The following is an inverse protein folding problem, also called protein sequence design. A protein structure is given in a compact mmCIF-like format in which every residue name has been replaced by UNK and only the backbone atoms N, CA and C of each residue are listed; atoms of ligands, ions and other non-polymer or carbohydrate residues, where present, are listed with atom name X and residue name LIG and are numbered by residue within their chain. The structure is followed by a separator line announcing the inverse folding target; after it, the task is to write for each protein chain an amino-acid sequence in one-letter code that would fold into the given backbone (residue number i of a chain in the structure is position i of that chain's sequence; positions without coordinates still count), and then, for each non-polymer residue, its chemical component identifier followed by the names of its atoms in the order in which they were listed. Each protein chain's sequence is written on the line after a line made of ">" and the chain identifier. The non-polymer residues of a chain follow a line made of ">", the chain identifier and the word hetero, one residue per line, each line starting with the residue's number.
data_IF_633909797198
#
_entry.id   IF_633909797198
#
_cell.length_a   1.000
_cell.length_b   1.000
_cell.length_c   1.000
_cell.angle_alpha   90.00
_cell.angle_beta   90.00
_cell.angle_gamma   90.00
#
_symmetry.space_group_name_H-M   'P 1'
#
loop_
_entity.id
_entity.type
_entity.pdbx_description
1 polymer ?
#
# COMPACT_ATOMS: atom_id res chain seq x y z
N UNK A 1 6.00 -27.93 -2.46
CA UNK A 1 6.22 -26.53 -1.57
C UNK A 1 7.34 -25.75 -1.31
N UNK A 2 8.77 -26.23 -1.48
CA UNK A 2 10.06 -25.63 -1.50
C UNK A 2 9.87 -24.49 -2.64
N UNK A 3 9.27 -24.78 -4.17
CA UNK A 3 9.36 -24.19 -5.11
C UNK A 3 8.79 -22.35 -4.99
N UNK A 4 7.48 -22.58 -4.61
CA UNK A 4 6.93 -21.92 -4.23
C UNK A 4 7.03 -21.15 -3.22
N UNK A 5 7.90 -21.35 -1.82
CA UNK A 5 8.50 -20.27 -1.24
C UNK A 5 9.09 -19.37 -1.91
N UNK A 6 10.33 -20.20 -2.61
CA UNK A 6 11.31 -19.49 -3.18
C UNK A 6 11.01 -18.37 -4.32
N UNK A 7 9.49 -18.83 -4.87
CA UNK A 7 8.86 -17.85 -5.75
C UNK A 7 8.25 -16.82 -4.86
N UNK A 8 7.35 -16.99 -3.59
CA UNK A 8 7.20 -15.68 -2.98
C UNK A 8 8.12 -14.81 -2.54
N UNK A 9 9.34 -15.19 -1.88
CA UNK A 9 10.31 -14.74 -1.72
C UNK A 9 11.20 -13.80 -2.59
N UNK A 10 11.65 -14.49 -4.00
CA UNK A 10 11.95 -13.49 -4.86
C UNK A 10 11.32 -12.46 -5.16
N UNK A 11 9.86 -12.73 -5.85
CA UNK A 11 8.83 -11.98 -5.81
C UNK A 11 9.00 -10.49 -4.68
N UNK A 12 9.35 -11.18 -3.07
CA UNK A 12 9.19 -9.94 -2.06
C UNK A 12 10.41 -8.83 -2.38
N UNK A 13 11.28 -9.58 -2.10
CA UNK A 13 12.96 -8.70 -2.85
C UNK A 13 12.77 -8.30 -3.95
N UNK A 14 12.12 -8.29 -5.13
CA UNK A 14 12.13 -8.09 -6.57
C UNK A 14 11.36 -6.43 -6.25
N UNK A 15 9.73 -6.59 -5.70
CA UNK A 15 8.70 -5.33 -5.51
C UNK A 15 9.46 -4.38 -4.29
N UNK A 16 9.92 -5.06 -3.34
CA UNK A 16 10.88 -3.85 -2.27
C UNK A 16 12.03 -3.12 -3.08
N UNK A 17 12.98 -3.88 -3.88
CA UNK A 17 13.70 -3.42 -5.23
C UNK A 17 12.44 -2.32 -5.99
N UNK A 18 11.61 -2.63 -6.27
CA UNK A 18 10.99 -1.56 -7.60
C UNK A 18 10.21 -0.64 -6.54
N UNK A 19 9.86 -1.31 -5.02
CA UNK A 19 9.05 0.35 -4.63
C UNK A 19 10.69 1.35 -4.33
N UNK A 20 12.03 0.72 -3.84
CA UNK A 20 12.77 2.02 -3.40
C UNK A 20 13.48 2.85 -4.86
N UNK A 21 13.11 1.56 -5.91
CA UNK A 21 13.49 2.76 -6.89
C UNK A 21 12.94 3.53 -7.15
N UNK A 22 11.37 3.61 -6.78
CA UNK A 22 10.47 4.84 -7.39
C UNK A 22 10.01 5.49 -6.33
N UNK A 23 10.58 5.22 -5.28
CA UNK A 23 10.78 6.14 -4.14
C UNK A 23 11.50 7.14 -4.30
N UNK A 24 12.66 6.39 -4.85
CA UNK A 24 13.57 7.64 -5.19
C UNK A 24 13.77 9.03 -6.38
N UNK A 25 12.85 8.20 -7.34
CA UNK A 25 11.93 8.68 -8.23
C UNK A 25 11.01 10.06 -8.04
N UNK A 26 10.06 9.53 -6.75
CA UNK A 26 9.23 10.67 -5.85
C UNK A 26 10.28 11.58 -5.32
N UNK A 27 11.24 11.49 -4.88
CA UNK A 27 11.89 12.08 -3.73
C UNK A 27 12.69 13.34 -4.62
N UNK A 28 13.27 12.86 -5.71
CA UNK A 28 14.14 13.63 -6.81
C UNK A 28 13.36 14.15 -7.66
N UNK A 29 12.09 13.80 -8.00
CA UNK A 29 10.75 15.57 -8.54
C UNK A 29 10.62 15.77 -7.60
N UNK A 30 10.00 16.01 -6.47
CA UNK A 30 9.82 16.78 -5.24
C UNK A 30 10.93 18.10 -4.79
N UNK A 31 12.30 17.17 -5.11
CA UNK A 31 13.55 18.19 -4.99
C UNK A 31 13.56 19.10 -6.05
N UNK A 32 13.55 18.76 -7.60
CA UNK A 32 13.34 19.78 -8.59
C UNK A 32 12.26 20.75 -8.55
N UNK A 33 10.97 20.28 -7.93
CA UNK A 33 10.20 21.43 -7.73
C UNK A 33 10.38 22.11 -6.59
N UNK A 34 11.20 21.83 -5.51
CA UNK A 34 11.41 22.45 -4.37
C UNK A 34 12.56 23.51 -4.92
N UNK A 35 13.43 23.17 -5.63
CA UNK A 35 14.51 23.85 -6.33
C UNK A 35 14.14 24.84 -7.26
N UNK A 36 13.30 24.83 -7.87
CA UNK A 36 12.23 26.00 -9.10
C UNK A 36 12.06 26.68 -7.94
N UNK A 37 10.88 26.41 -6.90
CA UNK A 37 10.11 27.08 -6.01
C UNK A 37 11.84 28.33 -5.38
N UNK A 38 12.21 27.78 -4.90
CA UNK A 38 13.70 28.03 -3.96
C UNK A 38 14.32 29.14 -5.16
N UNK A 39 14.43 28.87 -6.56
CA UNK A 39 14.82 30.05 -7.43
C UNK A 39 14.11 30.67 -7.56
N UNK A 40 12.75 30.62 -7.51
CA UNK A 40 11.62 31.86 -8.20
C UNK A 40 11.72 32.79 -7.02
N UNK A 41 11.94 32.53 -5.42
CA UNK A 41 11.77 33.58 -4.47
C UNK A 41 13.38 33.92 -4.22
N UNK A 42 14.13 33.56 -4.65
CA UNK A 42 15.68 33.95 -4.76
C UNK A 42 15.73 35.40 -5.38
N UNK A 43 14.81 34.92 -7.01
CA UNK A 43 15.05 35.92 -7.75
C UNK A 43 14.33 37.08 -7.36
N UNK A 44 12.93 36.92 -7.06
CA UNK A 44 12.07 37.92 -6.79
C UNK A 44 12.59 38.83 -5.32
N UNK A 45 13.18 38.18 -5.17
CA UNK A 45 14.26 38.80 -3.32
C UNK A 45 15.43 40.23 -4.39
N UNK A 46 16.21 39.17 -5.48
CA UNK A 46 17.20 40.02 -6.13
C UNK A 46 16.52 40.88 -7.19
N UNK A 47 15.74 41.22 -7.75
CA UNK A 47 14.87 41.86 -8.07
C UNK A 47 15.50 41.49 -9.89
N UNK A 48 15.77 40.01 -9.89
CA UNK A 48 16.26 39.59 -11.10
C UNK A 48 15.16 38.87 -12.05
N UNK A 49 15.60 39.45 -13.60
CA UNK A 49 14.63 38.73 -14.29
C UNK A 49 14.38 37.05 -14.46
N UNK A 50 13.08 37.07 -14.27
CA UNK A 50 12.77 35.02 -14.58
C UNK A 50 12.59 35.28 -15.64
N UNK A 51 12.63 34.03 -16.08
CA UNK A 51 12.23 32.73 -17.49
C UNK A 51 11.52 32.08 -17.26
N UNK A 52 10.33 32.99 -17.25
CA UNK A 52 8.91 32.09 -17.04
C UNK A 52 8.25 30.70 -17.50
N UNK A 53 9.46 30.98 -18.69
CA UNK A 53 9.03 29.47 -19.81
C UNK A 53 9.87 28.12 -19.03
N UNK A 54 11.20 28.31 -18.75
CA UNK A 54 11.75 27.58 -18.29
C UNK A 54 11.24 26.97 -16.23
N UNK A 55 11.07 28.10 -15.84
CA UNK A 55 10.23 27.75 -14.41
C UNK A 55 8.69 26.89 -14.57
N UNK A 56 7.76 27.34 -15.80
CA UNK A 56 6.90 26.20 -16.03
C UNK A 56 6.70 25.17 -16.63
N UNK A 57 8.07 24.71 -17.52
CA UNK A 57 8.28 23.64 -17.81
C UNK A 57 9.25 22.59 -16.69
N UNK A 58 10.29 23.23 -15.97
CA UNK A 58 10.45 22.77 -15.03
C UNK A 58 9.17 22.00 -13.61
N UNK A 59 8.47 23.52 -13.41
CA UNK A 59 7.46 22.88 -12.52
C UNK A 59 6.76 22.18 -12.76
N UNK A 60 6.01 22.35 -14.58
CA UNK A 60 5.18 20.98 -14.49
C UNK A 60 5.56 20.04 -15.20
N UNK A 61 7.09 19.52 -15.26
CA UNK A 61 7.95 18.63 -15.24
C UNK A 61 8.14 18.07 -14.60
N UNK A 62 8.47 18.18 -13.34
CA UNK A 62 8.27 17.98 -12.13
C UNK A 62 7.37 17.30 -11.16
N UNK A 63 6.31 18.37 -11.24
CA UNK A 63 5.02 17.76 -10.66
C UNK A 63 4.18 16.84 -11.30
N UNK A 64 4.43 17.06 -12.81
CA UNK A 64 3.94 15.74 -13.82
C UNK A 64 4.62 14.05 -13.24
N UNK A 65 6.14 14.25 -13.02
CA UNK A 65 6.72 13.13 -12.45
C UNK A 65 6.50 12.54 -11.67
N UNK A 66 6.35 13.60 -10.45
CA UNK A 66 5.85 13.54 -9.06
C UNK A 66 4.67 12.86 -8.74
N UNK A 67 3.64 13.45 -9.34
CA UNK A 67 2.31 13.01 -9.18
C UNK A 67 2.22 11.38 -9.75
N UNK A 68 2.53 11.40 -11.25
CA UNK A 68 3.08 9.95 -11.64
C UNK A 68 3.83 8.90 -10.73
N UNK A 69 4.75 9.02 -10.06
CA UNK A 69 6.11 8.41 -9.02
C UNK A 69 5.41 8.30 -7.75
N UNK A 70 4.14 9.03 -7.25
CA UNK A 70 3.63 8.57 -6.36
C UNK A 70 2.71 7.30 -6.19
N UNK A 71 1.78 7.90 -7.34
CA UNK A 71 1.09 6.75 -8.16
C UNK A 71 1.22 5.29 -8.00
N UNK A 72 2.51 5.45 -8.64
CA UNK A 72 3.23 4.24 -8.66
C UNK A 72 4.17 3.38 -7.57
N UNK A 73 4.37 4.57 -6.87
CA UNK A 73 5.02 4.32 -5.82
C UNK A 73 4.15 3.86 -4.33
N UNK A 74 2.65 4.13 -4.26
CA UNK A 74 1.36 3.65 -3.63
C UNK A 74 1.02 2.27 -3.86
N UNK A 75 0.66 2.19 -5.42
CA UNK A 75 0.75 0.82 -5.53
C UNK A 75 2.15 -0.33 -6.10
N UNK A 76 3.09 0.09 -6.04
CA UNK A 76 4.19 -1.03 -5.28
C UNK A 76 4.30 -1.17 -4.31
N UNK A 77 4.11 0.00 -3.15
CA UNK A 77 4.27 -0.27 -2.06
C UNK A 77 3.38 -1.61 -1.78
N UNK A 78 1.99 -1.42 -1.70
CA UNK A 78 0.56 -2.30 -1.39
C UNK A 78 1.71 -3.59 -1.90
N UNK A 79 1.86 -3.55 -3.50
CA UNK A 79 2.38 -5.32 -3.71
C UNK A 79 3.64 -5.74 -2.71
N UNK A 80 4.40 -4.87 -2.50
CA UNK A 80 5.55 -5.19 -1.72
C UNK A 80 5.37 -5.95 -0.36
N UNK A 81 4.25 -5.12 0.51
CA UNK A 81 3.74 -5.30 1.39
C UNK A 81 3.25 -6.79 1.72
N UNK A 82 2.29 -6.90 0.46
CA UNK A 82 1.62 -8.00 0.71
C UNK A 82 2.54 -9.34 0.42
N UNK A 83 3.74 -9.09 -0.85
CA UNK A 83 4.44 -10.51 -0.60
C UNK A 83 5.49 -10.30 0.50
N UNK A 84 5.09 -9.71 1.29
CA UNK A 84 6.31 -9.41 2.53
C UNK A 84 5.64 -10.30 3.25
N UNK A 85 4.58 -9.96 3.67
CA UNK A 85 3.13 -10.36 5.01
C UNK A 85 2.63 -11.95 4.52
N UNK A 86 2.86 -13.04 3.01
CA UNK A 86 2.74 -13.87 2.64
C UNK A 86 4.14 -14.06 2.73
N UNK A 87 5.49 -13.91 2.63
CA UNK A 87 6.98 -14.48 3.34
C UNK A 87 6.77 -14.73 4.66
N UNK A 88 6.39 -13.98 5.69
CA UNK A 88 6.53 -13.88 6.85
C UNK A 88 5.41 -15.35 7.76
N UNK A 89 3.99 -15.03 6.92
CA UNK A 89 3.38 -16.27 6.85
C UNK A 89 3.90 -17.74 6.94
N UNK A 90 5.16 -17.84 6.21
CA UNK A 90 5.61 -18.91 5.80
C UNK A 90 6.62 -19.46 7.05
N UNK A 91 7.18 -18.85 6.50
CA UNK A 91 8.94 -18.76 7.62
C UNK A 91 8.82 -18.15 9.31
N UNK A 92 7.87 -17.04 9.26
CA UNK A 92 7.69 -16.37 10.70
C UNK A 92 6.44 -16.63 11.08
N UNK A 93 5.27 -17.44 11.44
CA UNK A 93 4.04 -17.68 11.66
C UNK A 93 3.87 -17.17 12.70
N UNK A 94 5.13 -16.83 13.99
CA UNK A 94 5.14 -16.97 15.25
C UNK A 94 5.01 -15.29 15.22
N UNK A 95 5.41 -14.35 14.38
CA UNK A 95 5.57 -12.76 14.45
C UNK A 95 4.05 -12.08 14.13
N UNK A 96 2.92 -13.33 13.33
CA UNK A 96 2.30 -12.58 13.13
C UNK A 96 1.02 -12.01 14.03
N UNK A 97 0.39 -11.33 13.69
CA UNK A 97 -0.69 -10.53 14.82
C UNK A 97 -2.15 -11.38 15.05
N UNK A 98 -2.81 -12.13 15.37
CA UNK A 98 -4.29 -12.50 15.62
C UNK A 98 -4.51 -11.73 16.17
N UNK A 99 -5.74 -11.01 15.25
CA UNK A 99 -6.93 -10.09 15.48
C UNK A 99 -8.46 -10.67 15.24
N UNK A 100 -8.83 -10.82 16.50
CA UNK A 100 -10.36 -11.29 16.66
C UNK A 100 -11.49 -10.05 16.79
N UNK A 101 -12.02 -10.21 15.72
CA UNK A 101 -13.22 -9.18 16.03
C UNK A 101 -14.58 -9.38 14.78
N UNK A 102 -15.65 -8.79 14.49
CA UNK A 102 -16.70 -8.49 13.41
C UNK A 102 -16.79 -7.79 12.24
N UNK A 103 -17.02 -8.05 10.98
CA UNK A 103 -16.98 -7.34 10.09
C UNK A 103 -17.76 -6.58 10.17
N UNK A 104 -17.55 -5.39 9.45
CA UNK A 104 -18.50 -3.85 9.75
C UNK A 104 -18.61 -3.75 8.38
N UNK A 105 -17.76 -3.82 7.14
CA UNK A 105 -17.48 -2.97 5.95
C UNK A 105 -16.33 -3.48 5.19
N UNK A 106 -16.75 -3.96 3.87
CA UNK A 106 -16.11 -4.97 3.34
C UNK A 106 -16.38 -3.57 1.64
N UNK A 107 -14.86 -3.03 1.53
CA UNK A 107 -14.64 -2.29 0.22
C UNK A 107 -13.72 -2.60 -1.04
N UNK A 108 -13.81 -3.05 -2.11
CA UNK A 108 -13.30 -3.10 -2.85
C UNK A 108 -12.36 -1.94 -3.57
N UNK A 109 -10.76 -2.67 -3.41
CA UNK A 109 -9.81 -1.86 -3.79
C UNK A 109 -8.98 -2.51 -5.04
N UNK A 110 -9.67 -1.78 -6.07
CA UNK A 110 -9.06 -1.78 -7.42
C UNK A 110 -7.15 -2.14 -7.61
N UNK A 111 -6.47 -2.93 -7.59
CA UNK A 111 -4.78 -3.09 -7.58
C UNK A 111 -4.54 -3.67 -9.04
N UNK A 112 -3.67 -3.39 -9.62
CA UNK A 112 -3.71 -3.88 -11.27
C UNK A 112 -2.23 -4.68 -11.32
N UNK A 113 -1.87 -5.78 -9.85
CA UNK A 113 -1.01 -6.67 -9.95
C UNK A 113 -1.43 -7.67 -8.74
N UNK A 114 -2.06 -7.66 -8.06
CA UNK A 114 -2.81 -8.48 -7.09
C UNK A 114 -3.91 -9.30 -7.36
N UNK A 115 -4.48 -8.89 -8.10
CA UNK A 115 -5.83 -9.32 -8.78
C UNK A 115 -6.84 -8.43 -7.53
N UNK A 116 -7.90 -8.99 -7.16
CA UNK A 116 -8.76 -8.19 -6.42
C UNK A 116 -8.51 -8.03 -5.11
N UNK A 117 -8.32 -6.93 -4.57
CA UNK A 117 -7.95 -6.82 -3.31
C UNK A 117 -9.26 -6.05 -2.49
N UNK A 118 -9.87 -5.95 -1.35
CA UNK A 118 -10.11 -5.91 -0.32
C UNK A 118 -9.74 -5.10 0.78
N UNK A 119 -10.77 -4.15 1.11
CA UNK A 119 -10.61 -3.82 2.35
C UNK A 119 -11.28 -3.74 3.29
N UNK A 120 -10.85 -4.62 4.34
CA UNK A 120 -12.33 -4.94 5.51
C UNK A 120 -11.76 -4.16 6.76
N UNK A 121 -12.89 -3.56 7.11
CA UNK A 121 -13.10 -3.20 8.75
C UNK A 121 -13.45 -3.75 9.51
N UNK A 122 -12.57 -3.97 10.78
CA UNK A 122 -12.77 -5.17 11.45
C UNK A 122 -12.98 -4.41 12.99
N UNK A 123 -14.37 -4.43 13.30
CA UNK A 123 -14.22 -4.56 15.05
C UNK A 123 -13.92 -5.55 15.81
N UNK A 124 -12.62 -4.36 16.52
CA UNK A 124 -11.99 -5.03 17.86
C UNK A 124 -12.37 -4.71 19.09
N UNK A 125 -13.34 -4.52 19.88
CA UNK A 125 -13.49 -4.89 20.87
C UNK A 125 -13.68 -2.63 21.40
N UNK A 126 -14.39 -2.23 20.29
CA UNK A 126 -15.42 -1.06 20.02
C UNK A 126 -14.10 -0.30 19.15
N UNK A 127 -12.86 -0.82 18.76
CA UNK A 127 -12.21 -0.34 17.57
C UNK A 127 -11.89 -0.58 16.80
N UNK A 128 -12.65 0.32 15.46
CA UNK A 128 -12.25 -0.34 13.86
C UNK A 128 -11.08 -0.02 13.47
N UNK A 129 -10.55 -1.44 12.90
CA UNK A 129 -9.29 -1.62 12.54
C UNK A 129 -9.24 -2.11 10.64
N UNK A 130 -8.45 -1.59 10.00
CA UNK A 130 -8.48 -1.49 8.37
C UNK A 130 -7.61 -2.67 8.26
N UNK A 131 -7.76 -3.55 7.53
CA UNK A 131 -6.88 -4.51 6.88
C UNK A 131 -7.41 -4.77 5.40
N UNK A 132 -5.91 -5.16 4.68
CA UNK A 132 -6.06 -5.58 3.41
C UNK A 132 -6.33 -7.42 3.23
N UNK A 133 -7.59 -7.61 2.53
CA UNK A 133 -7.45 -8.96 2.06
C UNK A 133 -8.09 -9.25 0.94
N UNK A 134 -7.26 -10.37 0.41
CA UNK A 134 -7.25 -10.88 -0.69
C UNK A 134 -9.01 -11.78 -1.14
N UNK A 135 -9.62 -11.34 -1.96
CA UNK A 135 -10.70 -12.09 -2.38
C UNK A 135 -10.57 -13.68 -1.90
N UNK A 136 -9.88 -14.41 -2.31
CA UNK A 136 -9.35 -15.85 -2.04
C UNK A 136 -10.09 -16.20 -0.44
N UNK A 137 -9.29 -14.98 0.27
CA UNK A 137 -10.27 -15.40 2.16
C UNK A 137 -11.38 -15.03 2.28
N UNK A 138 -12.16 -14.43 1.74
CA UNK A 138 -13.05 -13.28 1.80
C UNK A 138 -14.09 -14.40 1.09
N UNK A 139 -13.60 -15.53 0.40
CA UNK A 139 -14.95 -16.76 0.33
C UNK A 139 -16.06 -17.49 0.79
N UNK A 140 -17.21 -17.26 1.06
CA UNK A 140 -17.93 -17.65 2.37
C UNK A 140 -18.19 -16.72 3.05
N UNK A 141 -17.77 -15.78 3.35
CA UNK A 141 -17.36 -14.79 4.67
C UNK A 141 -19.00 -13.82 4.52
N UNK A 142 -19.90 -14.26 5.66
CA UNK A 142 -21.14 -13.04 5.43
C UNK A 142 -20.49 -11.63 5.95
N UNK A 143 -21.66 -10.84 5.67
CA UNK A 143 -21.29 -9.61 6.78
C UNK A 143 -21.62 -9.26 7.69
N UNK A 144 -20.72 -8.96 8.94
CA UNK A 144 -21.13 -8.89 10.08
C UNK A 144 -20.79 -10.09 11.04
N UNK A 145 -19.84 -11.01 10.37
CA UNK A 145 -19.39 -12.35 10.46
C UNK A 145 -18.61 -11.85 11.72
N UNK A 146 -18.40 -12.93 12.60
CA UNK A 146 -17.17 -12.96 13.61
C UNK A 146 -16.18 -13.42 13.05
N UNK A 147 -14.80 -12.69 12.93
CA UNK A 147 -13.95 -13.50 12.27
C UNK A 147 -12.88 -13.32 12.74
N UNK A 148 -11.44 -14.28 13.00
CA UNK A 148 -10.43 -14.18 13.69
C UNK A 148 -9.68 -14.33 12.22
N UNK A 149 -8.61 -13.15 12.26
CA UNK A 149 -7.66 -13.14 11.04
C UNK A 149 -6.10 -12.69 11.52
N UNK A 150 -5.53 -13.73 10.76
CA UNK A 150 -3.62 -13.70 11.08
C UNK A 150 -3.50 -12.72 10.01
N UNK A 151 -2.55 -11.49 10.61
CA UNK A 151 -2.11 -10.14 10.10
C UNK A 151 -0.53 -10.10 9.90
N UNK A 152 0.25 -9.41 8.96
CA UNK A 152 1.30 -8.68 9.14
C UNK A 152 1.05 -7.28 8.55
N UNK A 153 1.34 -6.42 9.60
CA UNK A 153 1.16 -5.24 9.17
C UNK A 153 -0.39 -4.69 8.93
N UNK A 154 -0.55 -4.61 7.49
CA UNK A 154 -2.17 -3.85 7.35
C UNK A 154 -2.79 -5.58 6.24
N UNK A 155 -1.87 -6.31 6.19
CA UNK A 155 -2.54 -7.56 5.63
C UNK A 155 -2.90 -8.42 6.05
N UNK A 156 -4.41 -9.15 5.72
CA UNK A 156 -4.92 -10.44 6.00
C UNK A 156 -4.05 -11.75 5.30
N UNK A 157 -3.41 -13.21 6.01
CA UNK A 157 -2.62 -14.04 5.22
C UNK A 157 -3.63 -14.88 5.40
N UNK A 158 -4.47 -15.34 6.94
CA UNK A 158 -5.37 -16.11 6.75
C UNK A 158 -6.74 -15.76 7.54
N UNK A 159 -7.56 -16.50 7.67
CA UNK A 159 -9.00 -15.72 8.17
C UNK A 159 -9.71 -17.42 8.49
N UNK A 160 -9.95 -17.24 9.99
CA UNK A 160 -11.08 -18.12 10.46
C UNK A 160 -11.89 -17.67 10.70
N UNK A 161 -13.06 -18.71 10.15
CA UNK A 161 -15.06 -18.22 10.84
C UNK A 161 -14.84 -18.87 12.60
N UNK A 162 -15.19 -17.74 12.96
CA UNK A 162 -14.98 -18.31 14.65
C UNK A 162 -17.19 -18.27 14.80
N UNK A 163 -17.83 -17.65 14.28
CA UNK A 163 -19.12 -18.14 14.34
C UNK A 163 -20.26 -17.42 13.49
N UNK A 164 -21.26 -18.13 12.59
CA UNK A 164 -22.06 -17.33 11.92
C UNK A 164 -22.66 -16.99 13.02
N UNK A 165 -22.63 -15.66 13.16
CA UNK A 165 -24.19 -14.74 13.79
C UNK A 165 -25.21 -15.37 12.62
N UNK A 166 -25.94 -16.24 12.87
CA UNK A 166 -27.39 -16.04 12.75
C UNK A 166 -27.95 -15.12 12.92
N UNK A 167 -28.25 -14.02 12.04
CA UNK A 167 -29.33 -12.81 12.39
C UNK A 167 -30.78 -13.16 12.13
N UNK A 168 -31.04 -13.69 13.52
CA UNK A 168 -32.60 -13.89 13.38
C UNK A 168 -33.58 -12.85 12.79
#
# INVERSE_FOLDING_TARGET
>A
MKGMLDEIKSRAVQWQAKRDRVKRVVFGSAMVVLAVVASIIWKMATGDAINWLVVILLAAGGAGTFLFALSTYSNTMLVAMYYTACAHFIEKSDELVLVTGTIEEVNHVPLPYIGDLYQVTINVAGRAARYYVPRKLLQGLRKKARIRVLTHDHFVVRVEIVSDVEVA
#
